data_IF_726107596048
#
_entry.id   IF_726107596048
#
_cell.length_a   1.000
_cell.length_b   1.000
_cell.length_c   1.000
_cell.angle_alpha   90.00
_cell.angle_beta   90.00
_cell.angle_gamma   90.00
#
_symmetry.space_group_name_H-M   'P 1'
#
loop_
_entity.id
_entity.type
_entity.pdbx_description
1 polymer ?
#
# COMPACT_ATOMS: atom_id res chain seq x y z
N UNK A 1 24.35 40.44 -35.37
CA UNK A 1 23.31 40.77 -34.39
C UNK A 1 22.06 39.39 -34.06
N UNK A 2 23.08 37.92 -33.74
CA UNK A 2 22.72 37.10 -33.61
C UNK A 2 22.89 36.33 -32.09
N UNK A 3 23.46 37.14 -31.16
CA UNK A 3 23.47 36.64 -29.55
C UNK A 3 22.67 36.43 -28.82
N UNK A 4 21.04 36.83 -29.32
CA UNK A 4 19.93 36.99 -27.92
C UNK A 4 19.15 35.90 -28.47
N UNK A 5 19.09 34.78 -29.51
CA UNK A 5 17.68 33.72 -29.52
C UNK A 5 18.22 33.00 -29.18
N UNK A 6 20.22 32.50 -28.59
CA UNK A 6 20.55 31.45 -27.89
C UNK A 6 20.35 31.49 -26.17
N UNK A 7 19.98 32.75 -25.68
CA UNK A 7 19.95 33.04 -24.47
C UNK A 7 18.31 32.00 -23.53
N UNK A 8 17.26 32.57 -24.90
CA UNK A 8 15.82 31.83 -24.83
C UNK A 8 15.67 30.21 -24.72
N UNK A 9 16.55 30.13 -25.80
CA UNK A 9 16.48 28.37 -25.65
C UNK A 9 17.14 27.56 -24.45
N UNK A 10 18.19 28.36 -23.80
CA UNK A 10 18.95 27.64 -22.62
C UNK A 10 17.42 28.21 -21.48
N UNK A 11 16.58 29.19 -21.05
CA UNK A 11 15.65 29.53 -20.32
C UNK A 11 14.77 28.45 -20.38
N UNK A 12 14.57 27.65 -21.57
CA UNK A 12 13.45 26.73 -21.56
C UNK A 12 13.92 25.22 -20.96
N UNK A 13 14.86 25.14 -21.25
CA UNK A 13 16.01 23.95 -21.32
C UNK A 13 15.61 23.91 -19.48
N UNK A 14 15.95 24.58 -18.92
CA UNK A 14 15.91 24.47 -17.21
C UNK A 14 14.64 24.57 -16.70
N UNK A 15 13.55 25.30 -17.45
CA UNK A 15 11.92 25.06 -16.75
C UNK A 15 11.52 23.83 -17.10
N UNK A 16 11.96 22.78 -17.90
CA UNK A 16 11.47 21.00 -18.31
C UNK A 16 12.05 20.37 -17.75
N UNK A 17 12.61 20.82 -16.90
CA UNK A 17 13.53 19.64 -15.67
C UNK A 17 12.71 19.51 -14.22
N UNK A 18 11.58 20.38 -14.58
CA UNK A 18 11.04 19.97 -13.03
C UNK A 18 9.61 19.75 -13.04
N UNK A 19 9.61 18.40 -13.89
CA UNK A 19 8.73 17.75 -13.88
C UNK A 19 9.63 16.27 -13.24
N UNK A 20 9.50 16.53 -11.63
CA UNK A 20 10.51 15.64 -11.06
C UNK A 20 9.03 14.83 -10.64
N UNK A 21 9.14 14.08 -11.78
CA UNK A 21 8.12 12.49 -11.55
C UNK A 21 8.21 12.37 -9.76
N UNK A 22 7.27 12.47 -8.94
CA UNK A 22 7.48 12.15 -7.27
C UNK A 22 6.57 10.68 -7.43
N UNK A 23 7.48 9.79 -7.86
CA UNK A 23 7.19 8.86 -7.08
C UNK A 23 6.96 8.40 -6.07
N UNK A 24 6.89 9.58 -4.57
CA UNK A 24 6.50 9.25 -3.27
C UNK A 24 5.99 8.18 -3.48
N UNK A 25 6.83 6.72 -3.11
CA UNK A 25 6.03 5.65 -2.37
C UNK A 25 5.13 6.17 -0.91
N UNK A 26 3.81 6.23 -0.67
CA UNK A 26 3.23 6.12 0.49
C UNK A 26 3.40 5.08 1.67
N UNK A 27 3.95 5.64 2.29
CA UNK A 27 3.88 4.82 3.72
C UNK A 27 3.34 5.58 4.92
N UNK A 28 2.79 4.39 5.47
CA UNK A 28 1.92 4.41 6.86
C UNK A 28 2.36 3.24 8.01
N UNK A 29 2.99 4.09 9.00
CA UNK A 29 2.92 2.95 10.22
C UNK A 29 1.77 2.54 10.53
N UNK A 30 1.72 0.79 10.71
CA UNK A 30 0.67 0.37 11.01
C UNK A 30 0.83 -0.57 12.63
N UNK A 31 2.28 -0.23 13.27
CA UNK A 31 2.46 -0.35 13.93
C UNK A 31 3.06 -1.55 14.03
N UNK A 32 3.81 -2.26 15.52
CA UNK A 32 4.32 -3.67 15.98
C UNK A 32 5.26 -4.46 14.47
N UNK A 33 5.90 -3.35 14.02
CA UNK A 33 6.86 -3.36 12.64
C UNK A 33 6.08 -3.66 11.57
N UNK A 34 4.77 -3.27 11.33
CA UNK A 34 3.78 -3.48 10.10
C UNK A 34 3.67 -2.17 9.33
N UNK A 35 3.96 -2.26 8.11
CA UNK A 35 3.85 -0.76 7.44
C UNK A 35 2.78 -1.00 6.28
N UNK A 36 2.10 0.27 5.85
CA UNK A 36 1.56 0.06 4.35
C UNK A 36 2.77 0.74 3.75
N UNK A 37 2.74 0.46 2.16
CA UNK A 37 3.48 0.62 1.19
C UNK A 37 3.18 0.85 -0.15
N UNK A 38 2.31 2.04 -0.26
CA UNK A 38 2.20 2.03 -1.59
C UNK A 38 2.71 3.46 -2.79
N UNK A 39 2.83 3.06 -3.94
CA UNK A 39 3.39 3.30 -5.08
C UNK A 39 2.50 3.35 -6.01
N UNK A 40 1.19 4.16 -6.67
CA UNK A 40 0.20 3.94 -7.68
C UNK A 40 -0.69 2.86 -7.58
N UNK A 41 -0.39 2.02 -8.70
CA UNK A 41 -1.13 0.76 -8.45
C UNK A 41 -0.68 -0.04 -7.47
N UNK A 42 0.35 -0.09 -7.19
CA UNK A 42 1.22 -1.26 -6.41
C UNK A 42 0.99 -0.63 -5.05
N UNK A 43 0.43 -1.52 -4.45
CA UNK A 43 0.59 -1.45 -2.71
C UNK A 43 0.29 -2.96 -1.87
N UNK A 44 1.43 -2.84 -0.82
CA UNK A 44 1.10 -4.04 -0.11
C UNK A 44 1.38 -3.78 1.49
N UNK A 45 1.22 -4.44 2.11
CA UNK A 45 1.55 -4.46 3.39
C UNK A 45 2.89 -5.57 4.24
N UNK A 46 3.79 -4.83 4.94
CA UNK A 46 4.88 -5.75 5.27
C UNK A 46 5.31 -5.72 6.32
N UNK A 47 6.26 -6.65 6.90
CA UNK A 47 6.63 -6.61 8.41
C UNK A 47 8.01 -6.40 8.23
N UNK A 48 8.69 -5.10 8.61
CA UNK A 48 10.08 -4.64 8.33
C UNK A 48 10.47 -3.41 9.34
N UNK A 49 11.42 -2.65 8.62
CA UNK A 49 11.67 -1.45 8.84
C UNK A 49 11.06 -0.45 7.82
N UNK A 50 9.95 0.30 8.03
CA UNK A 50 9.32 1.60 7.06
C UNK A 50 10.21 2.57 6.74
N UNK A 51 11.52 3.22 8.06
CA UNK A 51 12.10 4.39 7.67
C UNK A 51 13.04 3.74 6.37
N UNK A 52 12.99 2.56 6.21
CA UNK A 52 14.18 2.37 5.00
C UNK A 52 13.31 1.40 4.19
N UNK A 53 11.78 1.14 4.15
CA UNK A 53 11.51 0.79 3.25
C UNK A 53 11.85 -1.02 2.67
N UNK A 54 11.99 -1.62 3.90
CA UNK A 54 12.79 -2.66 3.62
C UNK A 54 11.86 -4.20 4.49
N UNK A 55 11.07 -5.09 4.12
CA UNK A 55 10.35 -5.68 4.79
C UNK A 55 10.04 -7.19 3.93
N UNK A 56 9.31 -7.87 4.80
CA UNK A 56 8.64 -9.26 3.94
C UNK A 56 7.33 -8.87 4.32
N UNK A 57 7.06 -9.46 2.72
CA UNK A 57 5.75 -8.83 2.26
C UNK A 57 4.54 -10.08 3.03
N UNK A 58 3.68 -9.34 3.84
CA UNK A 58 2.73 -10.10 4.41
C UNK A 58 1.58 -10.08 3.90
N UNK A 59 0.88 -9.28 3.41
CA UNK A 59 -0.15 -8.70 1.93
C UNK A 59 0.13 -8.22 0.90
N UNK A 60 0.16 -9.22 -0.41
CA UNK A 60 0.88 -9.01 -1.76
C UNK A 60 -0.18 -8.16 -2.27
N UNK A 61 0.62 -7.46 -3.25
CA UNK A 61 -0.24 -6.43 -4.04
C UNK A 61 -1.19 -6.73 -4.88
N UNK A 62 -2.18 -6.12 -4.71
CA UNK A 62 -2.66 -4.65 -4.57
C UNK A 62 -3.29 -5.03 -3.37
N UNK A 63 -3.42 -4.32 -2.23
CA UNK A 63 -4.38 -3.56 -1.24
C UNK A 63 -4.88 -2.77 -2.13
N UNK A 64 -6.31 -3.05 -1.72
CA UNK A 64 -7.69 -1.73 -2.24
C UNK A 64 -8.06 -1.23 -0.83
N UNK A 65 -8.42 -1.84 0.04
CA UNK A 65 -8.94 -1.65 1.38
C UNK A 65 -8.44 -2.47 2.40
N UNK A 66 -7.89 -1.25 3.50
CA UNK A 66 -6.96 -1.88 4.64
C UNK A 66 -7.73 -1.28 6.35
N UNK A 67 -7.60 -1.46 7.08
CA UNK A 67 -7.33 -0.74 8.60
C UNK A 67 -7.24 -1.66 9.74
N UNK A 68 -6.32 -1.02 10.30
CA UNK A 68 -5.86 -1.38 11.60
C UNK A 68 -6.25 -1.31 13.23
N UNK A 69 -5.50 -1.93 13.73
CA UNK A 69 -5.89 -1.54 15.28
C UNK A 69 -5.04 -1.94 16.40
N UNK A 70 -4.04 -2.01 17.64
CA UNK A 70 -2.93 -2.11 18.32
C UNK A 70 -2.85 -4.04 18.57
N UNK A 71 -3.83 -4.49 17.58
CA UNK A 71 -3.54 -5.93 17.58
C UNK A 71 -3.83 -6.65 16.10
N UNK A 72 -4.92 -6.04 15.69
CA UNK A 72 -5.09 -6.38 14.48
C UNK A 72 -4.95 -5.92 13.01
N UNK A 73 -4.49 -6.29 11.72
CA UNK A 73 -4.83 -5.31 10.38
C UNK A 73 -5.73 -6.29 9.88
N UNK A 74 -6.45 -5.83 9.23
CA UNK A 74 -7.71 -6.19 7.98
C UNK A 74 -7.67 -5.68 6.53
N UNK A 75 -7.07 -6.53 5.32
CA UNK A 75 -7.17 -5.92 4.55
C UNK A 75 -7.79 -6.59 3.35
N UNK A 76 -8.00 -5.93 2.18
CA UNK A 76 -8.71 -6.44 0.85
C UNK A 76 -7.59 -6.47 0.13
N UNK A 77 -7.66 -7.39 -0.81
CA UNK A 77 -6.38 -7.42 -1.94
C UNK A 77 -7.09 -7.87 -3.14
N UNK A 78 -6.58 -7.72 -4.37
CA UNK A 78 -6.99 -8.03 -5.41
C UNK A 78 -5.68 -9.21 -6.16
N UNK A 79 -5.96 -10.46 -6.38
CA UNK A 79 -5.39 -10.96 -6.63
C UNK A 79 -5.19 -11.52 -8.38
N UNK A 80 -4.17 -11.20 -9.17
CA UNK A 80 -4.25 -11.82 -10.50
C UNK A 80 -4.21 -13.45 -10.72
N UNK A 81 -5.83 -14.05 -11.03
CA UNK A 81 -4.82 -15.31 -11.73
C UNK A 81 -5.88 -15.53 -12.60
N UNK A 82 -5.03 -16.44 -13.61
CA UNK A 82 -5.52 -16.81 -14.85
C UNK A 82 -6.67 -16.26 -15.28
N UNK A 83 -5.80 -14.27 -15.53
CA UNK A 83 -6.35 -13.38 -16.41
C UNK A 83 -7.54 -12.82 -15.42
N UNK A 84 -8.24 -13.61 -14.27
CA UNK A 84 -8.81 -13.03 -13.41
C UNK A 84 -8.30 -11.86 -12.47
N UNK A 85 -9.23 -11.04 -11.65
CA UNK A 85 -9.20 -10.71 -11.01
C UNK A 85 -9.99 -11.22 -9.49
N UNK A 86 -9.21 -11.73 -8.31
CA UNK A 86 -9.79 -12.31 -7.81
C UNK A 86 -9.53 -11.98 -6.03
N UNK A 87 -10.27 -11.45 -5.40
CA UNK A 87 -10.48 -10.81 -3.95
C UNK A 87 -10.27 -11.60 -2.96
N UNK A 88 -9.51 -10.67 -2.26
CA UNK A 88 -8.44 -12.01 -1.31
C UNK A 88 -8.98 -11.06 0.21
N UNK A 89 -9.34 -11.39 1.36
CA UNK A 89 -9.32 -10.37 2.44
C UNK A 89 -8.42 -11.46 3.76
N UNK A 90 -8.04 -10.56 4.55
CA UNK A 90 -6.88 -10.93 4.95
C UNK A 90 -6.99 -10.20 6.78
N UNK A 91 -6.39 -11.12 7.48
CA UNK A 91 -6.83 -10.79 8.91
C UNK A 91 -5.25 -11.58 9.30
N UNK A 92 -4.74 -10.03 10.20
CA UNK A 92 -2.89 -10.74 10.35
C UNK A 92 -3.37 -10.08 12.06
N UNK A 93 -3.01 -11.29 13.03
CA UNK A 93 -2.82 -10.90 14.22
C UNK A 93 -2.03 -10.84 14.56
N UNK A 94 -1.28 -9.37 15.01
CA UNK A 94 0.51 -9.08 15.39
C UNK A 94 1.10 -9.61 16.37
N UNK A 95 0.68 -9.89 17.73
CA UNK A 95 0.87 -10.67 18.18
C UNK A 95 1.09 -11.92 18.41
N UNK A 96 0.62 -12.82 17.27
CA UNK A 96 0.36 -14.28 17.50
C UNK A 96 1.34 -14.27 16.06
N UNK A 97 1.80 -13.08 15.65
CA UNK A 97 1.85 -13.29 13.74
C UNK A 97 0.91 -14.01 12.63
N UNK A 98 0.05 -14.92 13.37
CA UNK A 98 -0.93 -15.31 12.42
C UNK A 98 -1.40 -14.82 11.37
N UNK A 99 -1.83 -15.41 10.07
CA UNK A 99 -2.46 -14.74 8.79
C UNK A 99 -3.36 -15.56 8.63
N UNK A 100 -4.53 -15.05 8.15
CA UNK A 100 -5.56 -15.82 7.58
C UNK A 100 -6.14 -15.15 6.36
N UNK A 101 -6.21 -15.92 5.19
CA UNK A 101 -6.65 -15.60 3.95
C UNK A 101 -7.94 -16.15 3.31
N UNK A 102 -8.73 -15.34 3.21
CA UNK A 102 -10.38 -15.78 3.34
C UNK A 102 -11.37 -14.80 2.50
N UNK A 103 -12.35 -15.73 1.57
CA UNK A 103 -13.35 -15.39 0.97
C UNK A 103 -14.23 -14.12 1.56
N UNK A 104 -14.82 -13.27 1.23
CA UNK A 104 -15.71 -12.17 2.05
C UNK A 104 -17.12 -12.72 3.19
N UNK A 105 -17.61 -13.35 2.79
CA UNK A 105 -18.40 -14.42 3.77
C UNK A 105 -17.43 -14.90 4.81
N UNK A 106 -16.67 -15.80 4.93
CA UNK A 106 -15.96 -16.45 6.19
C UNK A 106 -14.99 -14.78 6.64
N UNK A 107 -14.70 -14.05 6.19
CA UNK A 107 -14.09 -12.52 6.69
C UNK A 107 -14.73 -11.94 7.55
N UNK A 108 -15.96 -11.78 7.18
CA UNK A 108 -17.13 -11.11 8.48
C UNK A 108 -17.59 -12.16 9.20
N UNK A 109 -17.82 -13.34 9.39
CA UNK A 109 -17.91 -14.12 10.33
C UNK A 109 -17.08 -14.58 11.20
N UNK A 110 -15.60 -14.17 10.47
CA UNK A 110 -14.29 -14.08 11.27
C UNK A 110 -13.91 -12.82 12.61
N UNK A 111 -14.24 -11.60 11.73
CA UNK A 111 -14.93 -10.62 12.31
C UNK A 111 -15.66 -10.21 13.27
N UNK A 112 -16.69 -10.94 13.07
CA UNK A 112 -17.60 -10.80 14.20
C UNK A 112 -17.01 -12.04 15.23
N UNK A 113 -16.76 -12.94 14.92
CA UNK A 113 -16.09 -14.23 16.06
C UNK A 113 -15.28 -13.32 17.34
N UNK A 114 -13.96 -12.55 16.21
CA UNK A 114 -12.84 -11.86 17.02
C UNK A 114 -13.71 -10.98 17.91
N UNK A 115 -15.21 -10.02 18.00
CA UNK A 115 -15.48 -8.91 17.96
C UNK A 115 -14.80 -7.96 17.67
N UNK A 116 -14.73 -7.98 16.76
CA UNK A 116 -13.44 -6.83 15.88
C UNK A 116 -14.54 -5.38 15.77
N UNK A 117 -13.94 -4.37 16.22
CA UNK A 117 -15.32 -2.91 15.55
C UNK A 117 -14.28 -2.21 14.52
N UNK A 118 -12.99 -2.57 14.24
CA UNK A 118 -12.40 -2.42 12.73
C UNK A 118 -13.15 -2.49 11.57
N UNK A 119 -13.30 -1.76 10.98
CA UNK A 119 -13.93 -1.75 8.94
C UNK A 119 -12.56 -1.47 8.32
N UNK A 120 -12.89 -2.26 7.28
CA UNK A 120 -12.23 -1.74 6.09
C UNK A 120 -12.47 -0.37 5.68
N UNK A 121 -11.41 0.62 4.92
CA UNK A 121 -11.01 1.52 4.72
C UNK A 121 -10.42 1.95 3.32
N UNK A 122 -10.65 2.40 2.12
CA UNK A 122 -9.76 2.87 1.24
C UNK A 122 -8.24 2.90 1.27
N UNK A 123 -7.68 2.50 0.80
CA UNK A 123 -5.95 2.88 0.98
C UNK A 123 -5.81 4.46 1.14
N UNK A 124 -4.91 5.07 1.40
CA UNK A 124 -3.89 6.18 1.06
C UNK A 124 -3.84 6.48 -0.16
#
# INVERSE_FOLDING_TARGET
MTKSKNLLLLFVLICISSCLWNDTAITEDLGDKYFYLGAGNESQILSGDEKKNIGITIIPQEVIEYNFDNRFIIAKSVAKRNSNNVQEFWIVDKKSKDLIVTDSISFMKKIESLGLKIRLKPRK
#
